data_IF_918450821979
#
_entry.id   IF_918450821979
#
_cell.length_a   1.000
_cell.length_b   1.000
_cell.length_c   1.000
_cell.angle_alpha   90.00
_cell.angle_beta   90.00
_cell.angle_gamma   90.00
#
_symmetry.space_group_name_H-M   'P 1'
#
loop_
_entity.id
_entity.type
_entity.pdbx_description
1 polymer ?
#
# COMPACT_ATOMS: atom_id res chain seq x y z
N UNK A 1 -13.76 -41.13 -9.85
CA UNK A 1 -12.94 -40.86 -8.52
C UNK A 1 -12.38 -39.44 -8.59
N UNK A 2 -12.07 -39.02 -9.65
CA UNK A 2 -11.21 -38.25 -10.57
C UNK A 2 -12.08 -36.94 -10.64
N UNK A 3 -13.12 -36.57 -10.87
CA UNK A 3 -14.23 -35.27 -11.14
C UNK A 3 -14.15 -34.66 -9.64
N UNK A 4 -14.93 -35.21 -8.80
CA UNK A 4 -15.10 -34.45 -7.48
C UNK A 4 -13.64 -33.93 -6.82
N UNK A 5 -12.67 -34.77 -6.82
CA UNK A 5 -11.49 -33.94 -5.62
C UNK A 5 -11.07 -33.12 -6.84
N UNK A 6 -11.13 -33.16 -8.23
CA UNK A 6 -10.11 -31.95 -9.16
C UNK A 6 -11.46 -30.63 -8.64
N UNK A 7 -12.60 -30.76 -8.53
CA UNK A 7 -13.43 -29.56 -8.35
C UNK A 7 -13.13 -28.98 -7.07
N UNK A 8 -12.63 -29.93 -5.73
CA UNK A 8 -12.32 -29.53 -4.32
C UNK A 8 -11.35 -28.49 -4.38
N UNK A 9 -10.21 -29.49 -5.66
CA UNK A 9 -8.64 -28.16 -5.74
C UNK A 9 -9.05 -27.07 -6.41
N UNK A 10 -10.14 -26.92 -7.13
CA UNK A 10 -10.23 -25.61 -8.00
C UNK A 10 -10.98 -25.01 -7.24
N UNK A 11 -11.72 -25.10 -6.03
CA UNK A 11 -12.77 -24.08 -5.13
C UNK A 11 -11.81 -23.55 -4.52
N UNK A 12 -10.47 -24.22 -3.78
CA UNK A 12 -9.54 -24.19 -2.68
C UNK A 12 -8.87 -23.03 -3.40
N UNK A 13 -8.18 -23.49 -4.98
CA UNK A 13 -7.15 -22.71 -5.30
C UNK A 13 -7.67 -20.74 -5.73
N UNK A 14 -9.09 -20.91 -5.92
CA UNK A 14 -9.98 -19.82 -6.33
C UNK A 14 -10.41 -19.09 -4.94
N UNK A 15 -10.59 -19.54 -3.94
CA UNK A 15 -10.90 -18.93 -2.82
C UNK A 15 -9.31 -18.23 -2.04
N UNK A 16 -8.15 -19.12 -2.38
CA UNK A 16 -6.89 -18.60 -2.08
C UNK A 16 -6.58 -17.65 -2.86
N UNK A 17 -6.62 -17.31 -4.11
CA UNK A 17 -6.37 -16.11 -4.93
C UNK A 17 -7.40 -15.20 -4.45
N UNK A 18 -8.62 -14.72 -4.33
CA UNK A 18 -9.57 -14.08 -3.74
C UNK A 18 -9.11 -13.44 -2.06
N UNK A 19 -8.55 -14.37 -1.18
CA UNK A 19 -7.95 -14.33 -0.18
C UNK A 19 -6.69 -13.26 -0.54
N UNK A 20 -5.90 -13.65 -1.27
CA UNK A 20 -4.30 -12.77 -2.00
C UNK A 20 -5.13 -11.50 -2.17
N UNK A 21 -5.70 -11.42 -3.31
CA UNK A 21 -6.06 -10.20 -3.66
C UNK A 21 -6.70 -9.50 -2.88
N UNK A 22 -7.17 -9.64 -2.01
CA UNK A 22 -8.03 -8.82 -0.87
C UNK A 22 -7.33 -8.35 -0.11
N UNK A 23 -5.53 -9.06 0.21
CA UNK A 23 -4.36 -8.59 1.19
C UNK A 23 -3.76 -7.55 0.07
N UNK A 24 -3.64 -7.66 -0.82
CA UNK A 24 -2.99 -6.79 -1.69
C UNK A 24 -3.94 -5.84 -1.60
N UNK A 25 -5.18 -5.77 -1.89
CA UNK A 25 -6.21 -4.53 -1.89
C UNK A 25 -5.69 -3.89 -0.52
N UNK A 26 -5.88 -4.44 0.17
CA UNK A 26 -5.42 -3.38 1.76
C UNK A 26 -4.24 -2.99 1.80
N UNK A 27 -2.84 -3.61 1.46
CA UNK A 27 -1.86 -3.23 1.52
C UNK A 27 -1.98 -1.95 0.44
N UNK A 28 -2.43 -1.83 -0.18
CA UNK A 28 -2.76 -0.66 -1.13
C UNK A 28 -3.41 -0.06 -0.70
N UNK A 29 -4.57 0.18 0.23
CA UNK A 29 -5.12 1.31 0.60
C UNK A 29 -4.29 1.88 1.57
N UNK A 30 -3.62 1.07 2.27
CA UNK A 30 -3.19 1.42 3.69
C UNK A 30 -1.66 2.27 2.72
N UNK A 31 -1.15 2.23 1.56
CA UNK A 31 -0.01 2.82 1.12
C UNK A 31 -0.73 4.30 0.72
N UNK A 32 -1.66 4.34 0.42
CA UNK A 32 -2.87 5.91 -0.16
C UNK A 32 -2.75 6.63 1.05
N UNK A 33 -3.09 5.84 2.37
CA UNK A 33 -3.59 6.59 3.66
C UNK A 33 -2.55 7.17 3.95
N UNK A 34 -1.38 6.25 3.94
CA UNK A 34 0.07 6.94 4.12
C UNK A 34 0.79 7.13 3.88
N UNK A 35 0.92 7.63 2.52
CA UNK A 35 1.19 8.58 1.27
C UNK A 35 0.31 9.76 1.77
N UNK A 36 -1.01 9.64 1.60
CA UNK A 36 -1.84 11.40 2.40
C UNK A 36 -1.18 11.46 3.68
N UNK A 37 -1.64 11.08 4.18
CA UNK A 37 -0.70 11.30 5.59
C UNK A 37 0.53 12.34 5.68
N UNK A 38 1.57 11.42 5.12
CA UNK A 38 2.96 12.07 4.85
C UNK A 38 3.07 13.52 3.83
N UNK A 39 1.67 13.73 3.03
CA UNK A 39 1.85 14.57 2.60
C UNK A 39 1.08 15.75 3.58
N UNK A 40 0.20 15.91 4.57
CA UNK A 40 -0.47 16.19 5.42
C UNK A 40 0.38 16.68 7.01
N UNK A 41 1.55 15.93 6.59
CA UNK A 41 2.28 15.46 7.67
C UNK A 41 3.21 17.05 7.46
N UNK A 42 4.12 16.80 5.97
CA UNK A 42 5.01 17.83 5.40
C UNK A 42 4.41 18.86 5.64
N UNK A 43 3.20 19.58 5.21
CA UNK A 43 2.31 20.53 4.94
C UNK A 43 2.36 20.93 6.66
N UNK A 44 2.23 20.41 7.36
CA UNK A 44 2.38 20.94 8.74
C UNK A 44 3.55 21.33 9.47
N UNK A 45 4.27 20.55 8.73
CA UNK A 45 5.76 21.12 9.03
C UNK A 45 6.36 22.30 8.53
N UNK A 46 5.68 23.09 8.47
CA UNK A 46 6.20 24.18 7.10
C UNK A 46 6.16 24.04 5.84
N UNK A 47 6.66 22.93 5.24
CA UNK A 47 7.15 22.53 4.28
C UNK A 47 6.34 23.18 2.69
N UNK A 48 6.77 23.64 1.78
CA UNK A 48 6.03 24.08 0.59
C UNK A 48 5.23 22.60 -0.10
N UNK A 49 4.19 23.71 -0.67
CA UNK A 49 2.90 22.65 -1.16
C UNK A 49 3.88 21.72 -2.08
N UNK A 50 5.08 22.02 -3.16
CA UNK A 50 5.49 21.67 -4.45
C UNK A 50 6.18 20.32 -3.64
N UNK A 51 6.70 20.32 -2.69
CA UNK A 51 7.82 19.50 -1.78
C UNK A 51 6.82 18.15 -1.28
N UNK A 52 5.37 18.85 -0.46
CA UNK A 52 4.49 18.05 -0.06
C UNK A 52 4.30 17.03 -0.96
N UNK A 53 4.15 17.73 -2.57
CA UNK A 53 3.33 16.60 -3.84
C UNK A 53 4.21 15.72 -3.91
N UNK A 54 5.80 16.21 -4.19
CA UNK A 54 7.10 15.08 -4.19
C UNK A 54 7.31 14.19 -3.17
N UNK A 55 6.84 14.27 -1.65
CA UNK A 55 6.32 13.71 -1.11
C UNK A 55 5.26 12.22 -1.26
N UNK A 56 4.02 12.84 -1.33
CA UNK A 56 2.97 12.22 -1.53
C UNK A 56 3.24 11.62 -3.07
N UNK A 57 3.51 11.84 -4.05
CA UNK A 57 4.11 10.94 -5.56
C UNK A 57 5.02 9.69 -5.19
N UNK A 58 6.47 10.16 -4.34
CA UNK A 58 7.28 9.41 -3.76
C UNK A 58 6.83 8.26 -2.71
N UNK A 59 6.05 8.26 -2.09
CA UNK A 59 5.35 7.57 -1.24
C UNK A 59 4.33 6.76 -2.11
N UNK A 60 3.70 6.72 -2.57
CA UNK A 60 2.42 6.34 -3.40
C UNK A 60 3.10 5.38 -4.69
N UNK A 61 4.23 5.65 -5.11
CA UNK A 61 5.04 5.27 -6.12
C UNK A 61 5.79 3.61 -5.85
N UNK A 62 6.35 4.51 -4.92
CA UNK A 62 7.82 3.74 -4.53
C UNK A 62 7.26 3.31 -2.49
N UNK A 63 6.16 2.53 -2.21
CA UNK A 63 5.83 2.44 -1.25
C UNK A 63 6.70 2.10 -0.14
N UNK A 64 7.64 1.41 -0.16
CA UNK A 64 8.95 0.33 0.47
C UNK A 64 9.50 1.82 1.15
N UNK A 65 10.51 2.49 -0.19
CA UNK A 65 11.34 3.39 -0.24
C UNK A 65 10.69 4.49 0.44
N UNK A 66 9.41 4.97 0.20
CA UNK A 66 8.55 5.98 0.48
C UNK A 66 8.32 6.42 1.52
N UNK A 67 7.98 4.61 2.48
CA UNK A 67 7.53 5.10 4.16
C UNK A 67 9.00 5.35 5.10
N UNK A 68 10.69 4.48 4.06
CA UNK A 68 11.84 5.22 4.57
C UNK A 68 11.89 6.52 4.54
N UNK A 69 11.87 7.05 3.75
CA UNK A 69 11.96 8.79 3.47
C UNK A 69 10.99 9.22 4.29
N UNK A 70 9.55 8.90 4.18
CA UNK A 70 8.76 9.66 5.45
C UNK A 70 9.18 9.25 6.91
N UNK A 71 9.63 8.05 6.92
CA UNK A 71 10.27 7.79 8.81
C UNK A 71 11.61 8.61 9.42
N UNK A 72 12.16 8.82 8.00
CA UNK A 72 13.64 9.47 8.11
C UNK A 72 13.05 11.38 8.25
N UNK A 73 12.14 11.84 7.41
CA UNK A 73 11.50 13.00 7.61
C UNK A 73 11.22 13.24 8.55
N UNK A 74 10.31 12.43 9.36
CA UNK A 74 9.34 12.11 10.47
C UNK A 74 10.28 12.91 11.51
N UNK A 75 11.39 12.65 11.86
CA UNK A 75 11.86 12.02 13.01
C UNK A 75 13.15 13.42 13.55
N UNK A 76 12.99 14.22 12.20
CA UNK A 76 13.36 15.82 12.32
C UNK A 76 12.85 16.78 12.77
#
# INVERSE_FOLDING_TARGET
>A
MTGTMMEGFNLFNSGFLVIVLLFFALIFILNIITSIWAYRDSLRKGNSKEFAIVILLGTLFFPVIGLIIYLIIRND
#
